data_IF_628051144489
#
_entry.id   IF_628051144489
#
_cell.length_a   1.000
_cell.length_b   1.000
_cell.length_c   1.000
_cell.angle_alpha   90.00
_cell.angle_beta   90.00
_cell.angle_gamma   90.00
#
_symmetry.space_group_name_H-M   'P 1'
#
loop_
_entity.id
_entity.type
_entity.pdbx_description
1 polymer ?
#
# COMPACT_ATOMS: atom_id res chain seq x y z
N UNK A 1 5.08 1.06 32.19
CA UNK A 1 5.81 0.49 31.28
C UNK A 1 4.63 -0.47 31.09
N UNK A 2 4.05 -0.53 29.64
CA UNK A 2 3.26 -1.50 29.18
C UNK A 2 3.87 -2.86 28.42
N UNK A 3 2.68 -3.53 29.28
CA UNK A 3 3.45 -5.76 29.12
C UNK A 3 2.29 -5.84 27.72
N UNK A 4 3.14 -6.01 26.64
CA UNK A 4 2.42 -6.79 25.63
C UNK A 4 2.73 -7.75 25.18
N UNK A 5 1.81 -8.88 25.00
CA UNK A 5 2.05 -10.17 24.87
C UNK A 5 1.67 -10.48 23.66
N UNK A 6 2.33 -11.18 22.87
CA UNK A 6 1.76 -11.16 21.85
C UNK A 6 2.00 -12.97 21.74
N UNK A 7 0.72 -13.54 21.10
CA UNK A 7 0.43 -14.92 21.25
C UNK A 7 -0.25 -15.25 19.47
N UNK A 8 0.29 -16.60 18.84
CA UNK A 8 -0.08 -16.67 17.83
C UNK A 8 -0.24 -18.31 17.73
N UNK A 9 -0.87 -18.54 16.62
CA UNK A 9 -1.07 -20.30 16.29
C UNK A 9 0.30 -20.52 15.28
N UNK A 10 1.02 -19.49 14.98
CA UNK A 10 2.21 -19.69 14.42
C UNK A 10 3.53 -19.45 14.97
N UNK A 11 3.59 -19.08 16.06
CA UNK A 11 4.66 -19.04 17.01
C UNK A 11 5.14 -19.77 18.10
N UNK A 12 5.81 -20.38 18.56
CA UNK A 12 6.05 -21.76 19.83
C UNK A 12 5.81 -21.56 20.90
N UNK A 13 5.63 -20.42 21.46
CA UNK A 13 5.34 -19.91 22.54
C UNK A 13 4.89 -18.26 22.83
N UNK A 14 4.01 -17.97 23.25
CA UNK A 14 3.57 -16.24 23.67
C UNK A 14 5.02 -15.51 24.41
N UNK A 15 4.96 -14.15 23.60
CA UNK A 15 5.88 -13.48 24.29
C UNK A 15 5.60 -12.49 24.62
N UNK A 16 6.03 -12.35 25.62
CA UNK A 16 6.13 -10.80 26.16
C UNK A 16 7.05 -9.93 26.01
N UNK A 17 6.69 -8.43 25.42
CA UNK A 17 7.58 -7.61 25.38
C UNK A 17 7.20 -6.48 26.31
N UNK A 18 8.31 -6.02 26.71
CA UNK A 18 8.13 -4.61 27.63
C UNK A 18 8.12 -3.53 26.96
N UNK A 19 7.19 -2.81 26.77
CA UNK A 19 7.14 -1.53 25.83
C UNK A 19 7.52 -0.31 26.80
N UNK A 20 7.94 0.78 26.55
CA UNK A 20 8.16 2.24 27.42
C UNK A 20 7.31 2.89 26.54
N UNK A 21 6.41 3.59 27.64
CA UNK A 21 4.69 4.22 27.19
C UNK A 21 5.61 5.70 27.14
N UNK A 22 5.46 6.38 25.79
CA UNK A 22 6.29 7.34 25.00
C UNK A 22 6.46 7.57 23.96
N UNK A 23 7.32 5.99 23.90
CA UNK A 23 8.22 5.96 22.74
C UNK A 23 7.55 6.24 21.12
N UNK A 24 6.17 6.61 21.06
CA UNK A 24 5.28 6.42 19.87
C UNK A 24 5.39 5.33 18.90
N UNK A 25 6.00 4.24 19.45
CA UNK A 25 6.20 3.54 18.94
C UNK A 25 4.55 2.90 18.47
N UNK A 26 4.38 2.14 17.34
CA UNK A 26 3.07 1.20 17.06
C UNK A 26 3.51 -0.42 17.52
N UNK A 27 2.01 -1.13 17.15
CA UNK A 27 2.47 -2.61 17.80
C UNK A 27 3.08 -2.97 16.53
N UNK A 28 3.19 -2.72 15.48
CA UNK A 28 3.78 -3.47 14.46
C UNK A 28 5.90 -3.22 14.83
N UNK A 29 5.90 -1.66 15.23
CA UNK A 29 7.13 -1.26 15.56
C UNK A 29 7.60 -2.18 16.28
N UNK A 30 7.06 -2.43 17.57
CA UNK A 30 7.69 -3.04 19.07
C UNK A 30 7.61 -4.68 18.32
N UNK A 31 6.44 -4.94 17.45
CA UNK A 31 6.61 -6.76 17.10
C UNK A 31 7.76 -6.36 16.35
N UNK A 32 8.25 -5.83 15.29
CA UNK A 32 9.56 -5.98 14.20
C UNK A 32 10.74 -5.88 15.44
N UNK A 33 11.02 -4.94 16.36
CA UNK A 33 12.26 -4.42 16.96
C UNK A 33 12.45 -6.05 17.88
N UNK A 34 11.11 -6.71 18.12
CA UNK A 34 11.17 -8.06 19.02
C UNK A 34 11.22 -9.65 17.87
N UNK A 35 11.23 -9.54 17.02
CA UNK A 35 10.96 -10.54 15.91
C UNK A 35 9.97 -11.33 15.98
N UNK A 36 8.92 -10.64 16.10
CA UNK A 36 7.38 -11.00 16.19
C UNK A 36 7.15 -11.27 14.59
N UNK A 37 6.71 -12.28 14.59
CA UNK A 37 6.24 -12.63 12.83
C UNK A 37 4.87 -12.29 12.40
N UNK A 38 4.09 -10.87 12.63
CA UNK A 38 3.06 -10.48 12.46
C UNK A 38 2.82 -9.82 10.57
N UNK A 39 2.49 -10.48 9.70
CA UNK A 39 2.00 -10.17 8.74
C UNK A 39 1.74 -8.64 8.31
N UNK A 40 2.79 -8.04 7.29
CA UNK A 40 2.59 -6.53 6.69
C UNK A 40 2.82 -6.19 5.48
N UNK A 41 2.15 -5.73 4.56
CA UNK A 41 2.46 -5.16 3.41
C UNK A 41 3.03 -3.71 3.36
N UNK A 42 1.95 -2.80 3.85
CA UNK A 42 1.50 -1.58 3.04
C UNK A 42 1.93 -0.66 4.85
N UNK A 43 1.98 -1.30 5.53
CA UNK A 43 2.35 -0.03 7.27
C UNK A 43 1.55 1.02 7.19
N UNK A 44 0.95 1.85 6.68
CA UNK A 44 0.16 2.98 6.53
C UNK A 44 -1.43 2.84 6.78
N UNK A 45 -2.11 1.01 6.60
CA UNK A 45 -2.99 1.14 6.96
C UNK A 45 -3.81 0.62 6.21
N UNK A 46 -3.95 0.99 4.87
CA UNK A 46 -4.09 0.78 3.40
C UNK A 46 -4.59 -1.16 3.57
N UNK A 47 -3.93 -1.99 3.91
CA UNK A 47 -3.92 -3.48 3.09
C UNK A 47 -4.42 -4.27 4.04
N UNK A 48 -4.70 -4.11 5.26
CA UNK A 48 -5.13 -4.86 6.25
C UNK A 48 -4.50 -6.09 6.76
N UNK A 49 -3.03 -6.49 6.47
CA UNK A 49 -2.31 -7.54 6.95
C UNK A 49 -1.77 -7.91 7.71
N UNK A 50 -1.71 -6.41 8.68
CA UNK A 50 -1.32 -6.55 10.02
C UNK A 50 -2.44 -6.69 11.02
N UNK A 51 -3.40 -7.37 10.58
CA UNK A 51 -4.93 -7.32 11.47
C UNK A 51 -4.74 -8.21 13.10
N UNK A 52 -4.94 -7.36 13.96
CA UNK A 52 -4.73 -7.93 15.14
C UNK A 52 -5.89 -8.05 15.91
N UNK A 53 -6.17 -8.58 17.12
CA UNK A 53 -6.90 -8.45 17.96
C UNK A 53 -6.16 -8.16 19.01
N UNK A 54 -6.81 -7.42 19.88
CA UNK A 54 -6.32 -6.73 21.35
C UNK A 54 -6.69 -6.68 22.44
N UNK A 55 -6.57 -7.44 23.27
CA UNK A 55 -7.58 -7.49 24.28
C UNK A 55 -6.71 -7.14 25.22
N UNK A 56 -7.31 -6.52 26.64
CA UNK A 56 -7.28 -5.27 27.53
C UNK A 56 -6.99 -6.47 28.77
N UNK A 57 -5.88 -6.62 29.55
CA UNK A 57 -5.95 -7.08 30.83
C UNK A 57 -6.37 -6.59 31.97
N UNK A 58 -6.76 -5.42 31.94
CA UNK A 58 -7.60 -4.44 32.50
C UNK A 58 -8.70 -3.16 31.87
N UNK A 59 -9.77 -3.97 32.04
CA UNK A 59 -11.15 -3.41 31.53
C UNK A 59 -11.16 -1.99 32.07
N UNK A 60 -10.97 -1.13 33.06
CA UNK A 60 -11.17 -0.22 33.85
C UNK A 60 -9.94 1.21 33.29
N UNK A 61 -9.01 0.52 32.68
CA UNK A 61 -7.70 1.47 32.22
C UNK A 61 -7.68 1.92 30.67
N UNK A 62 -8.61 1.29 30.14
CA UNK A 62 -8.78 1.24 28.24
C UNK A 62 -8.65 3.44 28.16
N UNK A 63 -7.52 3.30 27.38
CA UNK A 63 -7.39 4.87 27.10
C UNK A 63 -8.20 5.35 25.94
N UNK A 64 -8.95 6.35 26.03
CA UNK A 64 -9.15 6.79 24.73
C UNK A 64 -8.60 6.65 23.18
N UNK A 65 -8.96 5.84 22.25
CA UNK A 65 -8.50 5.58 21.03
C UNK A 65 -9.26 6.65 19.76
N UNK A 66 -8.58 7.03 19.30
CA UNK A 66 -8.53 7.54 18.10
C UNK A 66 -8.30 6.17 17.14
N UNK A 67 -9.30 6.11 16.05
CA UNK A 67 -9.01 5.42 14.90
C UNK A 67 -9.04 6.10 13.97
N UNK A 68 -8.05 5.67 12.71
CA UNK A 68 -7.76 6.40 11.61
C UNK A 68 -8.77 6.55 11.01
N UNK A 69 -9.43 6.78 9.61
CA UNK A 69 -10.29 7.25 8.47
C UNK A 69 -10.01 5.45 7.75
N UNK A 70 -8.72 5.64 7.63
CA UNK A 70 -8.37 4.14 6.67
C UNK A 70 -8.42 3.03 7.99
N UNK A 71 -8.21 3.01 8.86
CA UNK A 71 -8.05 1.85 9.61
C UNK A 71 -9.73 1.72 10.11
N UNK A 72 -10.35 2.61 9.85
CA UNK A 72 -12.06 2.31 9.99
C UNK A 72 -12.51 1.58 9.28
N UNK A 73 -11.72 1.72 7.72
CA UNK A 73 -12.30 1.50 6.28
C UNK A 73 -12.12 0.45 6.12
N UNK A 74 -10.93 -0.18 6.58
CA UNK A 74 -10.25 -1.41 6.38
C UNK A 74 -11.15 -2.29 7.82
N UNK A 75 -10.78 -2.26 8.96
CA UNK A 75 -11.65 -3.13 9.74
C UNK A 75 -12.87 -3.84 9.76
N UNK A 76 -13.68 -2.65 9.00
CA UNK A 76 -14.84 -2.71 8.48
C UNK A 76 -14.99 -3.93 7.32
N UNK A 77 -14.27 -3.65 6.05
CA UNK A 77 -14.13 -4.12 4.67
C UNK A 77 -13.83 -5.83 5.22
N UNK A 78 -13.13 -5.97 6.27
CA UNK A 78 -12.71 -7.37 6.91
C UNK A 78 -14.22 -8.00 7.56
N UNK A 79 -15.08 -7.08 7.99
CA UNK A 79 -15.74 -7.52 8.59
C UNK A 79 -16.00 -7.93 10.67
N UNK A 80 -14.62 -7.10 10.85
CA UNK A 80 -14.34 -7.35 11.97
C UNK A 80 -14.51 -6.58 13.18
N UNK A 81 -15.20 -5.06 12.81
CA UNK A 81 -16.05 -4.10 13.60
C UNK A 81 -17.29 -3.74 12.86
N UNK A 82 -18.09 -3.61 13.64
CA UNK A 82 -19.49 -3.36 13.35
C UNK A 82 -19.45 -1.70 12.74
N UNK A 83 -20.81 -1.46 12.73
CA UNK A 83 -21.25 0.16 12.78
C UNK A 83 -21.03 0.51 13.80
N UNK A 84 -21.97 0.36 15.22
CA UNK A 84 -21.99 0.39 16.46
C UNK A 84 -20.95 0.53 17.33
N UNK A 85 -19.71 -0.03 17.08
CA UNK A 85 -18.42 0.03 17.35
C UNK A 85 -17.43 1.07 17.08
N UNK A 86 -17.96 1.06 15.59
CA UNK A 86 -17.27 2.55 15.48
C UNK A 86 -17.51 3.67 16.06
N UNK A 87 -19.16 3.74 16.26
CA UNK A 87 -19.20 4.62 16.77
C UNK A 87 -18.65 4.91 18.38
N UNK A 88 -19.12 3.84 18.86
CA UNK A 88 -18.69 3.61 20.52
C UNK A 88 -16.70 4.18 20.37
N UNK A 89 -16.90 3.53 19.45
CA UNK A 89 -14.52 4.07 19.38
C UNK A 89 -14.59 5.56 19.40
N UNK A 90 -15.68 6.51 18.51
CA UNK A 90 -15.66 8.32 18.02
C UNK A 90 -16.13 8.30 19.30
N UNK A 91 -17.28 8.09 19.67
CA UNK A 91 -18.21 8.54 20.96
C UNK A 91 -18.20 8.48 22.20
N UNK A 92 -17.83 7.35 22.54
CA UNK A 92 -17.68 6.89 23.87
C UNK A 92 -16.11 6.47 24.03
N UNK A 93 -15.25 6.84 23.26
CA UNK A 93 -13.66 6.61 23.36
C UNK A 93 -13.96 4.68 23.69
N UNK A 94 -14.14 4.20 23.74
CA UNK A 94 -13.65 2.70 23.33
C UNK A 94 -13.24 2.08 22.29
N UNK A 95 -12.21 1.31 22.84
CA UNK A 95 -11.23 0.71 21.84
C UNK A 95 -12.14 -0.58 21.15
N UNK A 96 -12.18 -0.59 20.09
CA UNK A 96 -12.79 -1.94 19.02
C UNK A 96 -11.91 -3.16 19.48
N UNK A 97 -11.95 -4.46 19.33
CA UNK A 97 -11.48 -5.31 19.74
C UNK A 97 -10.61 -6.06 18.80
N UNK A 98 -10.59 -5.53 17.55
CA UNK A 98 -9.65 -5.52 16.05
C UNK A 98 -8.60 -4.16 16.02
N UNK A 99 -7.43 -4.67 15.68
CA UNK A 99 -7.07 -3.14 15.18
C UNK A 99 -5.89 -3.63 14.25
N UNK A 100 -5.42 -2.37 13.06
CA UNK A 100 -3.95 -2.37 12.53
C UNK A 100 -3.00 -2.47 13.14
N UNK A 101 -2.52 -3.47 13.61
CA UNK A 101 -0.75 -3.32 13.98
C UNK A 101 0.18 -1.95 13.43
N UNK A 102 -0.16 -1.57 12.46
CA UNK A 102 0.68 -0.11 12.31
C UNK A 102 -0.15 0.65 11.91
N UNK A 103 -1.27 0.93 12.45
CA UNK A 103 -2.18 2.14 12.93
C UNK A 103 -1.98 2.43 14.50
N UNK A 104 -2.03 1.10 15.58
CA UNK A 104 -2.26 0.94 16.87
C UNK A 104 -0.92 1.12 17.43
N UNK A 105 -1.40 2.81 18.08
CA UNK A 105 -0.23 3.15 19.20
C UNK A 105 -0.11 2.32 20.63
N UNK A 106 1.13 2.09 21.14
CA UNK A 106 1.04 1.30 22.24
C UNK A 106 1.23 2.39 22.98
N UNK A 107 -0.05 2.10 24.37
CA UNK A 107 -0.20 3.27 25.55
C UNK A 107 0.36 2.26 26.36
N UNK A 108 0.33 3.12 27.53
CA UNK A 108 0.59 2.47 29.29
C UNK A 108 -0.41 1.27 29.57
N UNK A 109 -0.20 0.60 28.99
CA UNK A 109 -1.79 -0.29 29.29
C UNK A 109 -0.86 -1.80 29.11
N UNK A 110 -1.69 -3.02 29.81
CA UNK A 110 -1.08 -4.57 29.66
C UNK A 110 -1.99 -5.07 29.19
N UNK A 111 -1.70 -5.54 27.79
CA UNK A 111 -2.34 -5.92 26.64
C UNK A 111 -1.50 -7.48 26.13
N UNK A 112 -2.80 -7.90 25.59
CA UNK A 112 -3.17 -9.49 24.67
C UNK A 112 -2.80 -9.03 23.42
N UNK A 113 -1.98 -9.00 22.46
CA UNK A 113 -2.15 -9.19 20.86
C UNK A 113 -2.01 -10.71 20.35
N UNK A 114 -3.60 -10.82 19.61
CA UNK A 114 -3.55 -11.99 18.72
C UNK A 114 -3.48 -12.42 17.41
N UNK A 115 -3.07 -12.79 17.37
CA UNK A 115 -2.62 -13.12 15.29
C UNK A 115 -2.79 -14.39 14.50
N UNK A 116 -3.63 -14.26 13.36
CA UNK A 116 -3.41 -15.75 13.38
C UNK A 116 -2.60 -16.28 11.72
N UNK A 117 -1.32 -15.42 11.76
CA UNK A 117 -0.35 -15.13 10.54
C UNK A 117 -0.69 -14.94 9.31
N UNK A 118 0.25 -15.69 8.19
CA UNK A 118 0.09 -15.47 7.15
C UNK A 118 -1.23 -16.30 6.04
N UNK A 119 -2.39 -16.33 7.28
CA UNK A 119 -3.52 -16.32 6.60
C UNK A 119 -4.30 -15.32 6.90
N UNK A 120 -3.80 -14.48 7.27
CA UNK A 120 -4.53 -13.06 6.68
C UNK A 120 -4.66 -12.07 6.03
N UNK A 121 -3.97 -12.91 4.45
CA UNK A 121 -4.33 -12.20 3.43
C UNK A 121 -5.66 -12.12 2.90
N UNK A 122 -5.92 -10.93 2.47
CA UNK A 122 -7.40 -11.14 1.63
C UNK A 122 -6.88 -12.20 0.48
N UNK A 123 -7.92 -12.81 0.62
CA UNK A 123 -7.51 -14.01 -1.40
C UNK A 123 -8.37 -12.32 -2.21
N UNK A 124 -8.68 -11.66 -1.95
CA UNK A 124 -9.24 -10.25 -2.57
C UNK A 124 -9.13 -9.25 -1.62
N UNK A 125 -8.70 -8.24 -1.91
CA UNK A 125 -8.18 -6.92 -1.16
C UNK A 125 -10.26 -6.61 -1.63
N UNK A 126 -10.56 -6.34 -0.71
CA UNK A 126 -12.02 -6.03 -1.13
C UNK A 126 -12.21 -4.57 -1.56
N UNK A 127 -12.27 -4.56 -2.72
CA UNK A 127 -13.09 -3.30 -3.57
C UNK A 127 -13.94 -2.29 -2.33
N UNK A 128 -13.38 -1.41 -2.48
CA UNK A 128 -14.01 -0.24 -1.40
C UNK A 128 -15.35 -0.31 -1.49
N UNK A 129 -16.61 -0.13 -0.38
CA UNK A 129 -18.07 0.11 -0.59
C UNK A 129 -17.83 1.22 -1.40
N UNK A 130 -17.32 1.95 -1.54
CA UNK A 130 -16.83 3.22 -2.12
C UNK A 130 -16.82 3.19 -3.80
N UNK A 131 -16.30 1.97 -4.02
CA UNK A 131 -15.79 1.23 -5.45
C UNK A 131 -16.96 0.64 -6.02
N UNK A 132 -18.02 0.11 -4.91
CA UNK A 132 -19.08 -0.89 -5.47
C UNK A 132 -20.23 0.09 -5.40
N UNK A 133 -19.96 1.63 -4.95
CA UNK A 133 -21.22 2.47 -4.94
C UNK A 133 -20.51 3.65 -5.31
N UNK A 134 -19.80 4.14 -6.22
CA UNK A 134 -18.92 5.29 -6.79
C UNK A 134 -20.05 5.58 -7.61
N UNK A 135 -20.71 6.63 -7.41
CA UNK A 135 -22.33 7.11 -8.20
C UNK A 135 -21.76 7.60 -9.48
N UNK A 136 -20.63 7.35 -9.95
CA UNK A 136 -19.55 7.13 -11.44
C UNK A 136 -19.73 6.21 -11.90
N UNK A 137 -20.17 5.01 -11.64
CA UNK A 137 -20.35 3.73 -12.44
C UNK A 137 -19.86 3.22 -13.36
N UNK A 138 -18.09 3.24 -13.37
CA UNK A 138 -17.21 2.62 -14.43
C UNK A 138 -17.71 0.92 -14.63
N UNK A 139 -18.62 0.21 -15.16
CA UNK A 139 -19.04 -1.02 -14.93
C UNK A 139 -18.42 -1.49 -16.71
N UNK A 140 -16.97 -1.50 -16.58
CA UNK A 140 -15.83 -2.11 -17.56
C UNK A 140 -16.75 -3.90 -17.79
N UNK A 141 -17.41 -3.63 -19.18
CA UNK A 141 -17.88 -4.91 -18.99
C UNK A 141 -17.46 -5.48 -20.90
N UNK A 142 -17.06 -4.76 -21.42
CA UNK A 142 -16.47 -5.14 -22.95
C UNK A 142 -14.91 -5.30 -23.01
N UNK A 143 -14.41 -5.54 -23.98
CA UNK A 143 -12.81 -6.05 -24.21
C UNK A 143 -12.56 -4.69 -24.61
N UNK A 144 -13.09 -4.10 -25.75
CA UNK A 144 -12.93 -3.24 -26.30
C UNK A 144 -12.48 -1.40 -25.55
N UNK A 145 -13.45 -1.95 -24.42
CA UNK A 145 -13.67 -0.64 -23.57
C UNK A 145 -12.37 -0.80 -22.79
N UNK A 146 -12.16 -2.22 -21.85
CA UNK A 146 -11.51 -2.87 -21.02
C UNK A 146 -10.09 -2.13 -21.97
N UNK A 147 -10.03 -2.32 -22.70
CA UNK A 147 -8.67 -2.03 -23.64
C UNK A 147 -8.11 -1.02 -23.93
N UNK A 148 -9.18 -0.08 -24.08
CA UNK A 148 -9.11 1.52 -24.16
C UNK A 148 -8.46 2.29 -22.88
N UNK A 149 -9.12 1.74 -21.82
CA UNK A 149 -8.39 2.16 -20.11
C UNK A 149 -6.99 1.73 -20.02
N UNK A 150 -7.00 0.50 -20.37
CA UNK A 150 -5.78 -0.39 -20.13
C UNK A 150 -4.67 0.28 -20.90
N UNK A 151 -5.29 0.89 -22.67
CA UNK A 151 -4.07 1.48 -23.62
C UNK A 151 -3.72 3.23 -22.56
N UNK A 152 -4.50 3.68 -21.97
CA UNK A 152 -4.15 4.99 -21.37
C UNK A 152 -3.38 4.32 -19.83
N UNK A 153 -3.79 3.92 -19.20
CA UNK A 153 -2.63 3.61 -18.57
C UNK A 153 -1.67 2.89 -18.49
N UNK A 154 -1.22 2.49 -19.23
CA UNK A 154 -0.08 1.82 -20.36
C UNK A 154 0.47 3.62 -20.94
N UNK A 155 -0.02 3.90 -21.47
CA UNK A 155 0.86 5.35 -21.95
C UNK A 155 0.80 6.08 -20.92
N UNK A 156 0.24 6.44 -19.78
CA UNK A 156 0.51 7.23 -18.80
C UNK A 156 1.62 6.94 -18.44
N UNK A 157 1.60 5.28 -17.75
CA UNK A 157 2.94 5.13 -17.23
C UNK A 157 4.30 4.92 -17.41
N UNK A 158 4.17 4.74 -19.02
CA UNK A 158 5.58 5.23 -19.85
C UNK A 158 5.81 6.53 -19.87
N UNK A 159 4.86 7.36 -20.18
CA UNK A 159 5.25 9.03 -19.69
C UNK A 159 5.85 9.21 -18.52
N UNK A 160 5.46 9.25 -17.43
CA UNK A 160 5.84 9.06 -15.98
C UNK A 160 6.94 8.43 -15.94
N UNK A 161 7.76 7.53 -16.56
CA UNK A 161 8.49 6.66 -16.00
C UNK A 161 9.46 7.12 -17.14
N UNK A 162 9.34 8.04 -18.18
CA UNK A 162 10.22 8.47 -18.54
C UNK A 162 11.12 9.72 -18.53
N UNK A 163 9.75 10.30 -17.51
CA UNK A 163 9.82 11.82 -16.93
C UNK A 163 10.93 11.29 -15.19
N UNK A 164 10.66 10.48 -14.85
CA UNK A 164 11.31 10.02 -14.03
C UNK A 164 12.67 9.52 -14.42
N UNK A 165 12.78 8.57 -15.79
CA UNK A 165 14.30 8.47 -15.95
C UNK A 165 15.06 9.67 -16.57
N UNK A 166 14.64 10.40 -17.07
CA UNK A 166 14.87 11.83 -17.27
C UNK A 166 15.20 12.89 -16.18
N UNK A 167 14.91 12.99 -15.05
CA UNK A 167 15.01 13.29 -13.77
C UNK A 167 16.30 13.07 -12.83
N UNK A 168 16.21 11.22 -12.77
CA UNK A 168 17.60 10.67 -12.31
C UNK A 168 18.43 10.76 -13.24
N UNK A 169 18.63 10.57 -14.32
CA UNK A 169 19.18 11.29 -15.05
C UNK A 169 20.47 12.16 -14.91
N UNK A 170 19.75 13.41 -15.15
CA UNK A 170 20.01 15.17 -14.93
C UNK A 170 20.35 15.24 -13.40
N UNK A 171 19.77 14.10 -12.35
CA UNK A 171 20.57 14.14 -10.86
C UNK A 171 21.77 13.53 -10.83
N UNK A 172 22.32 12.57 -12.01
CA UNK A 172 23.36 12.33 -12.16
C UNK A 172 23.29 10.65 -11.26
N UNK A 173 22.48 9.96 -11.16
CA UNK A 173 21.20 8.66 -10.92
C UNK A 173 21.47 7.73 -11.64
N UNK A 174 22.47 7.45 -12.56
CA UNK A 174 22.35 6.88 -13.88
C UNK A 174 21.72 5.35 -13.59
N UNK A 175 22.06 4.55 -12.05
CA UNK A 175 21.71 3.47 -11.81
C UNK A 175 19.76 3.03 -12.00
N UNK A 176 18.80 4.18 -11.14
CA UNK A 176 17.87 4.75 -10.98
C UNK A 176 17.13 5.27 -12.48
N UNK A 177 17.65 5.72 -12.88
CA UNK A 177 17.43 5.67 -14.36
C UNK A 177 17.29 5.08 -15.60
N UNK A 178 18.44 3.95 -15.22
CA UNK A 178 18.20 3.09 -15.96
C UNK A 178 16.77 2.03 -15.57
N UNK A 179 16.88 1.77 -14.26
CA UNK A 179 15.76 1.31 -14.14
C UNK A 179 14.51 1.74 -14.56
N UNK A 180 13.93 3.28 -14.36
CA UNK A 180 12.91 3.52 -15.19
C UNK A 180 12.88 3.82 -16.16
N UNK A 181 13.66 3.60 -17.33
CA UNK A 181 13.84 3.52 -18.83
C UNK A 181 13.37 1.89 -19.04
N UNK A 182 13.76 1.25 -18.49
CA UNK A 182 13.50 -0.07 -18.81
C UNK A 182 12.24 -0.53 -18.37
N UNK A 183 11.28 -0.17 -17.06
CA UNK A 183 9.84 0.31 -16.85
C UNK A 183 8.66 0.89 -18.09
N UNK A 184 9.36 1.79 -18.52
CA UNK A 184 8.87 2.36 -19.67
C UNK A 184 8.97 1.68 -20.79
N UNK A 185 9.60 1.22 -21.18
CA UNK A 185 9.67 0.15 -21.67
C UNK A 185 8.63 -1.17 -21.98
N UNK A 186 8.82 -1.69 -21.29
CA UNK A 186 7.49 -2.58 -20.65
C UNK A 186 6.21 -2.07 -20.43
N UNK A 187 6.20 -0.70 -20.16
CA UNK A 187 4.64 -0.20 -20.29
C UNK A 187 4.10 0.67 -21.93
N UNK A 188 5.41 0.44 -22.62
CA UNK A 188 5.53 0.33 -24.53
C UNK A 188 4.82 -0.87 -25.14
N UNK A 189 5.45 -1.95 -24.75
CA UNK A 189 5.54 -3.13 -24.71
C UNK A 189 3.81 -3.34 -24.34
N UNK A 190 3.43 -3.38 -23.37
CA UNK A 190 1.89 -3.59 -22.72
C UNK A 190 0.96 -2.53 -23.46
N UNK A 191 1.32 -1.59 -24.07
CA UNK A 191 0.18 -0.42 -25.23
C UNK A 191 0.53 -1.36 -26.37
N UNK A 192 1.21 -1.30 -27.07
CA UNK A 192 1.67 -2.37 -28.56
C UNK A 192 0.82 -3.28 -28.24
N UNK A 193 1.15 -4.48 -26.93
CA UNK A 193 -0.06 -5.39 -27.29
C UNK A 193 -1.50 -5.13 -26.46
N UNK A 194 -1.81 -4.41 -25.97
CA UNK A 194 -3.20 -3.93 -25.70
C UNK A 194 -3.68 -3.42 -27.35
N UNK A 195 -3.47 -2.48 -27.79
CA UNK A 195 -3.25 -1.99 -28.97
C UNK A 195 -3.62 -3.06 -30.43
N UNK A 196 -3.02 -4.07 -29.88
CA UNK A 196 -3.21 -5.46 -31.29
C UNK A 196 -4.17 -5.81 -30.60
N UNK A 197 -4.72 -6.27 -29.36
CA UNK A 197 -5.46 -7.24 -29.13
C UNK A 197 -7.25 -6.24 -29.24
N UNK A 198 -7.08 -5.13 -28.74
CA UNK A 198 -8.16 -4.40 -29.07
C UNK A 198 -8.94 -3.64 -30.09
N UNK A 199 -7.70 -4.08 -31.24
CA UNK A 199 -8.05 -3.03 -32.66
C UNK A 199 -8.44 -1.66 -32.81
N UNK A 200 -9.47 -1.21 -32.14
CA UNK A 200 -9.79 0.03 -31.93
C UNK A 200 -9.61 0.76 -30.60
N UNK A 201 -8.44 1.41 -30.34
CA UNK A 201 -8.56 1.93 -29.08
C UNK A 201 -9.85 3.48 -28.95
N UNK A 202 -10.43 3.58 -28.13
CA UNK A 202 -11.07 4.75 -27.79
C UNK A 202 -10.01 6.17 -26.83
N UNK A 203 -9.22 7.01 -27.55
CA UNK A 203 -8.42 7.76 -27.15
C UNK A 203 -9.37 9.16 -26.44
N UNK A 204 -10.20 8.93 -26.20
CA UNK A 204 -11.13 9.78 -25.22
C UNK A 204 -11.66 9.10 -23.76
N UNK A 205 -10.91 8.18 -23.33
CA UNK A 205 -11.41 7.69 -22.43
C UNK A 205 -10.35 8.02 -21.64
N UNK A 206 -10.28 8.44 -20.50
CA UNK A 206 -9.44 8.39 -19.26
C UNK A 206 -10.07 7.53 -18.00
N UNK A 207 -8.51 7.07 -17.68
CA UNK A 207 -9.04 6.80 -16.09
C UNK A 207 -9.29 7.56 -15.35
N UNK A 208 -9.70 6.98 -14.02
CA UNK A 208 -10.57 7.93 -13.12
C UNK A 208 -9.86 8.69 -12.48
N UNK A 209 -9.67 9.52 -11.71
CA UNK A 209 -8.31 10.35 -10.92
C UNK A 209 -8.23 9.76 -10.05
N UNK A 210 -8.79 8.47 -9.28
CA UNK A 210 -8.08 7.45 -8.40
C UNK A 210 -7.30 7.07 -8.71
N UNK A 211 -7.43 6.34 -9.63
CA UNK A 211 -6.59 5.39 -10.60
C UNK A 211 -5.56 5.83 -11.54
N UNK A 212 -5.43 6.94 -11.60
CA UNK A 212 -4.69 7.97 -12.21
C UNK A 212 -3.51 7.86 -11.80
N UNK A 213 -2.36 7.69 -12.98
CA UNK A 213 -0.86 8.14 -12.26
C UNK A 213 -0.93 9.04 -11.42
N UNK A 214 -0.53 9.47 -10.42
CA UNK A 214 -0.29 10.59 -9.35
C UNK A 214 0.84 11.95 -10.17
N UNK A 215 0.32 13.12 -10.65
CA UNK A 215 1.32 13.79 -10.98
C UNK A 215 1.71 14.40 -9.73
N UNK A 216 2.87 14.26 -9.77
CA UNK A 216 3.89 14.35 -8.69
C UNK A 216 4.67 16.01 -9.39
N UNK A 217 4.57 16.58 -10.44
CA UNK A 217 4.86 17.49 -10.56
C UNK A 217 4.70 18.87 -9.89
N UNK A 218 4.99 19.01 -8.34
CA UNK A 218 4.24 20.16 -7.92
C UNK A 218 5.63 20.57 -7.90
N UNK A 219 5.77 22.45 -8.41
CA UNK A 219 7.39 23.53 -8.55
C UNK A 219 7.65 23.60 -6.42
N UNK A 220 7.17 22.84 -5.66
CA UNK A 220 7.89 22.49 -4.52
C UNK A 220 8.35 21.53 -4.42
N UNK A 221 8.49 20.24 -4.94
CA UNK A 221 8.71 18.82 -5.02
C UNK A 221 9.88 18.97 -6.26
N UNK A 222 10.03 19.84 -7.20
CA UNK A 222 11.02 19.99 -7.96
C UNK A 222 12.11 20.77 -7.11
N UNK A 223 11.96 21.71 -6.44
CA UNK A 223 12.94 22.33 -5.38
C UNK A 223 13.38 21.50 -4.43
N UNK A 224 13.04 20.35 -3.59
CA UNK A 224 12.86 19.35 -2.79
C UNK A 224 14.03 18.45 -3.60
N UNK A 225 14.04 18.52 -4.47
CA UNK A 225 14.67 17.49 -5.39
C UNK A 225 16.17 17.55 -6.10
N UNK A 226 16.05 19.38 -5.92
CA UNK A 226 17.48 20.11 -6.63
C UNK A 226 18.47 19.76 -5.05
N UNK A 227 18.23 19.52 -3.98
CA UNK A 227 19.47 19.75 -2.84
C UNK A 227 19.50 18.36 -2.91
N UNK A 228 18.97 16.96 -2.23
CA UNK A 228 19.27 16.15 -1.97
C UNK A 228 19.47 14.74 -3.00
N UNK A 229 20.23 14.75 -3.17
CA UNK A 229 20.09 13.43 -4.29
C UNK A 229 20.32 12.14 -3.82
N UNK A 230 20.25 11.55 -2.79
CA UNK A 230 20.01 10.36 -2.05
C UNK A 230 18.51 10.89 -1.54
N UNK A 231 17.69 11.42 -1.44
CA UNK A 231 16.24 11.62 -0.86
C UNK A 231 16.00 11.70 -1.87
N UNK A 232 16.19 12.06 -3.43
CA UNK A 232 15.34 12.51 -4.35
C UNK A 232 15.29 11.22 -5.16
N UNK A 233 16.34 9.91 -5.08
CA UNK A 233 16.23 8.79 -5.47
C UNK A 233 15.44 8.18 -4.94
N UNK A 234 15.30 7.88 -3.20
CA UNK A 234 13.92 7.27 -2.72
C UNK A 234 12.68 8.04 -3.11
N UNK A 235 12.92 8.89 -3.11
CA UNK A 235 11.39 10.18 -3.25
C UNK A 235 11.33 9.84 -4.82
N UNK A 236 11.80 9.36 -5.76
CA UNK A 236 11.40 8.97 -7.13
C UNK A 236 11.13 7.46 -7.39
N UNK A 237 11.47 6.63 -6.58
CA UNK A 237 11.06 5.02 -6.24
C UNK A 237 10.31 5.49 -5.77
N UNK A 238 9.51 5.97 -4.55
CA UNK A 238 8.12 5.99 -3.97
C UNK A 238 6.96 6.37 -4.86
N UNK A 239 7.31 7.38 -5.37
CA UNK A 239 6.53 8.09 -6.60
C UNK A 239 6.05 6.91 -7.43
N UNK A 240 6.91 6.47 -8.03
CA UNK A 240 7.19 4.98 -9.00
C UNK A 240 5.83 3.83 -8.54
N UNK A 241 6.29 3.23 -6.81
CA UNK A 241 5.32 2.40 -6.59
C UNK A 241 4.47 3.23 -6.33
N UNK A 242 3.77 4.07 -6.27
CA UNK A 242 2.48 4.69 -5.95
C UNK A 242 2.04 4.29 -7.33
N UNK A 243 2.23 4.90 -8.40
CA UNK A 243 2.11 4.82 -9.66
C UNK A 243 1.57 3.42 -9.78
N UNK A 244 2.24 2.82 -9.96
CA UNK A 244 2.20 1.04 -10.44
C UNK A 244 1.51 0.47 -9.15
N UNK A 245 0.93 0.67 -7.92
CA UNK A 245 -0.18 0.23 -7.47
C UNK A 245 -1.60 0.82 -7.73
N UNK A 246 -1.61 2.09 -8.27
CA UNK A 246 -2.63 2.66 -8.70
C UNK A 246 -2.82 1.91 -10.30
N UNK A 247 -2.39 1.62 -10.96
CA UNK A 247 -2.47 0.68 -12.30
C UNK A 247 -3.34 -0.84 -11.63
N UNK A 248 -2.12 -1.18 -10.50
CA UNK A 248 -2.41 -2.74 -9.84
C UNK A 248 -4.17 -2.92 -9.32
N UNK A 249 -4.26 -1.65 -8.81
CA UNK A 249 -5.73 -1.45 -8.43
C UNK A 249 -6.73 -1.36 -8.85
N UNK A 250 -6.80 -0.44 -10.29
CA UNK A 250 -7.41 -0.50 -10.94
C UNK A 250 -8.25 -1.38 -12.25
N UNK A 251 -6.93 -2.53 -12.25
CA UNK A 251 -6.85 -3.41 -13.04
C UNK A 251 -7.59 -4.92 -11.83
N UNK A 252 -7.61 -4.58 -10.25
CA UNK A 252 -8.24 -5.37 -9.16
C UNK A 252 -9.34 -4.81 -9.45
N UNK A 253 -10.02 -4.00 -9.39
CA UNK A 253 -11.37 -3.06 -9.46
C UNK A 253 -12.32 -3.61 -10.46
N UNK A 254 -11.51 -3.87 -11.70
CA UNK A 254 -11.89 -4.10 -12.64
C UNK A 254 -12.26 -5.88 -12.82
N UNK A 255 -11.63 -6.30 -12.39
CA UNK A 255 -11.31 -7.97 -12.35
C UNK A 255 -12.77 -8.12 -11.13
N UNK A 256 -12.95 -7.88 -10.05
CA UNK A 256 -13.57 -7.90 -8.84
C UNK A 256 -15.35 -7.41 -9.57
N UNK A 257 -15.35 -6.12 -10.42
CA UNK A 257 -16.66 -5.93 -10.62
C UNK A 257 -17.66 -6.18 -11.95
N UNK A 258 -16.66 -6.14 -12.73
CA UNK A 258 -17.07 -6.63 -14.33
C UNK A 258 -17.96 -7.75 -14.49
N UNK A 259 -18.69 -7.75 -15.18
CA UNK A 259 -19.89 -8.54 -15.30
C UNK A 259 -19.04 -9.77 -16.29
N UNK A 260 -18.05 -9.50 -17.55
CA UNK A 260 -17.79 -10.25 -18.50
C UNK A 260 -16.53 -10.91 -17.75
N UNK A 261 -16.76 -12.88 -18.10
CA UNK A 261 -15.89 -13.43 -17.70
C UNK A 261 -14.59 -13.00 -18.84
N UNK A 262 -14.54 -12.86 -20.10
CA UNK A 262 -13.53 -12.37 -21.07
C UNK A 262 -12.47 -11.39 -20.41
N UNK A 263 -13.51 -10.32 -19.98
CA UNK A 263 -12.84 -8.91 -19.34
C UNK A 263 -12.35 -9.07 -17.83
N UNK A 264 -12.82 -10.50 -17.09
CA UNK A 264 -12.02 -10.66 -15.84
C UNK A 264 -10.64 -11.41 -15.85
N UNK A 265 -10.80 -12.14 -17.00
CA UNK A 265 -9.41 -12.74 -17.21
C UNK A 265 -8.21 -11.84 -18.10
N UNK A 266 -8.79 -10.96 -18.75
CA UNK A 266 -7.92 -10.04 -19.41
C UNK A 266 -7.41 -9.38 -18.27
N UNK A 267 -8.17 -8.83 -17.02
CA UNK A 267 -7.89 -7.56 -16.34
C UNK A 267 -6.84 -8.44 -14.97
N UNK A 268 -7.03 -9.95 -14.85
CA UNK A 268 -6.28 -11.04 -14.16
C UNK A 268 -5.16 -11.37 -14.51
N UNK A 269 -4.98 -10.86 -15.91
CA UNK A 269 -3.03 -11.13 -16.99
C UNK A 269 -2.58 -9.66 -16.03
N UNK A 270 -3.04 -8.72 -16.67
CA UNK A 270 -2.49 -7.59 -16.31
C UNK A 270 -2.38 -7.00 -14.65
N UNK A 271 -2.83 -7.81 -13.75
CA UNK A 271 -2.79 -7.76 -12.33
C UNK A 271 -1.53 -8.20 -12.22
N UNK A 272 -1.17 -9.41 -12.53
CA UNK A 272 0.30 -10.45 -12.44
C UNK A 272 1.15 -9.41 -12.88
N UNK A 273 0.96 -8.65 -14.23
CA UNK A 273 2.13 -8.25 -14.51
C UNK A 273 2.14 -6.88 -13.54
N UNK A 274 1.18 -5.98 -13.32
CA UNK A 274 1.79 -4.79 -12.29
C UNK A 274 2.06 -5.28 -11.08
N UNK A 275 1.53 -6.31 -10.56
CA UNK A 275 2.24 -6.77 -9.34
C UNK A 275 3.62 -7.28 -9.48
N UNK A 276 4.18 -7.62 -10.63
CA UNK A 276 5.79 -7.78 -11.03
C UNK A 276 6.58 -6.32 -10.86
N UNK A 277 6.09 -5.28 -11.68
CA UNK A 277 6.41 -3.60 -11.55
C UNK A 277 6.66 -3.71 -9.75
N UNK A 278 5.91 -3.57 -9.24
CA UNK A 278 5.59 -3.16 -8.06
C UNK A 278 6.18 -3.82 -6.80
N UNK A 279 6.94 -5.47 -7.28
CA UNK A 279 7.74 -5.97 -6.63
C UNK A 279 9.03 -5.64 -6.26
N UNK A 280 9.03 -5.30 -8.38
CA UNK A 280 10.75 -4.84 -8.61
C UNK A 280 10.71 -3.66 -7.72
N UNK A 281 9.74 -2.95 -7.61
CA UNK A 281 9.99 -0.83 -6.79
C UNK A 281 10.15 -1.31 -5.35
N UNK A 282 9.44 -2.24 -4.83
CA UNK A 282 9.70 -2.76 -3.50
C UNK A 282 11.03 -3.11 -3.44
N UNK A 283 11.71 -4.11 -4.35
CA UNK A 283 13.19 -4.09 -3.68
C UNK A 283 14.36 -3.33 -4.11
N UNK A 284 14.20 -2.59 -5.11
CA UNK A 284 15.00 -1.06 -4.90
C UNK A 284 14.66 -0.50 -3.78
N UNK A 285 13.66 -0.13 -3.11
CA UNK A 285 13.53 0.59 -2.11
C UNK A 285 13.72 0.27 -0.85
N UNK A 286 13.65 -1.18 -0.60
CA UNK A 286 14.21 -1.88 0.11
C UNK A 286 15.75 -1.79 0.48
N UNK A 287 16.43 -1.66 -1.10
CA UNK A 287 17.54 -1.64 -0.98
C UNK A 287 18.22 -0.58 -0.48
N UNK A 288 17.60 0.78 -1.15
CA UNK A 288 18.08 1.76 -1.23
C UNK A 288 17.84 2.84 0.45
N UNK A 289 16.70 2.34 1.24
CA UNK A 289 16.27 2.23 2.67
C UNK A 289 17.35 1.58 3.74
N UNK A 290 17.80 0.51 3.03
CA UNK A 290 19.16 -0.39 3.61
C UNK A 290 19.77 0.48 3.84
N UNK A 291 20.55 1.24 2.44
CA UNK A 291 22.14 1.77 2.04
C UNK A 291 21.91 3.27 3.17
N UNK A 292 20.88 4.06 3.47
CA UNK A 292 20.91 4.99 4.06
C UNK A 292 20.88 5.04 5.43
N UNK A 293 20.28 4.00 5.78
CA UNK A 293 20.72 3.35 7.17
C UNK A 293 21.83 3.37 7.94
N UNK A 294 22.47 2.63 6.45
CA UNK A 294 23.89 1.92 7.55
C UNK A 294 25.71 2.64 6.85
N UNK A 295 24.08 4.16 5.84
CA UNK A 295 25.74 5.31 5.93
C UNK A 295 25.18 5.83 6.93
N UNK A 296 24.26 6.23 7.05
CA UNK A 296 24.04 7.19 8.42
C UNK A 296 24.76 6.66 9.93
N UNK A 297 24.28 5.34 10.11
CA UNK A 297 25.69 4.75 11.20
C UNK A 297 26.80 4.53 10.79
N UNK A 298 27.29 4.54 9.60
CA UNK A 298 28.83 5.31 9.70
C UNK A 298 29.05 6.32 9.78
N UNK A 299 28.40 7.23 9.63
CA UNK A 299 28.49 8.58 9.85
C UNK A 299 28.69 9.40 11.41
N UNK A 300 27.83 8.59 11.93
CA UNK A 300 27.26 8.76 13.48
C UNK A 300 29.18 8.31 14.64
N UNK A 301 29.56 6.94 13.61
CA UNK A 301 30.56 6.49 14.36
C UNK A 301 32.11 6.77 14.20
N UNK A 302 32.29 8.09 12.96
CA UNK A 302 33.40 8.31 12.57
C UNK A 302 33.38 9.62 13.53
#
# INVERSE_FOLDING_TARGET
>A
MANITFSSPVMAKDVTVYAVAGDRGTILAVAKSHSIPIPFDCQDGECGSCLVQVEHFNPKAKSAVALTEKEKEVLRQLGKITKDEIVDAEVNDVPPRYRLACQCFVRNEDIMVRFEGDKTKPQRMAVTPAAAHYKGGMEINTLPEFFSYAAKVEEDAALHYDSLAKAMADAGNAPVAKLFAQLAEFSRLHLAEVKARAGAIDVSKNVPPDYAWPDHATPERAAVWASDTTLTRLGALKAALQGERRGYEFYRAVEATTKSREVAAAAKEFVGEEAEHVRILEAWITQEEWSLKHAAKAAENA
#
